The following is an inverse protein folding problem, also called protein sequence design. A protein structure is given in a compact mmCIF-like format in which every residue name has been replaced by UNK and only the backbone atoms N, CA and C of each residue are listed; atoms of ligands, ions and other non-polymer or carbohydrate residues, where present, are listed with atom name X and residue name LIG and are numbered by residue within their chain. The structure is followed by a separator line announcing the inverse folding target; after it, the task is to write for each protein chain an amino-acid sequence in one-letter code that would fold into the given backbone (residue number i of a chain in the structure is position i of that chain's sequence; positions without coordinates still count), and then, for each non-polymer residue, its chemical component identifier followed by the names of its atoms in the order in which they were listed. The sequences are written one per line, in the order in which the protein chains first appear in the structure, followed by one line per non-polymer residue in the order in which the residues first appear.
data_IF_553145547003
#
_entry.id   IF_553145547003
#
_cell.length_a   1.000
_cell.length_b   1.000
_cell.length_c   1.000
_cell.angle_alpha   90.00
_cell.angle_beta   90.00
_cell.angle_gamma   90.00
#
_symmetry.space_group_name_H-M   'P 1'
#
loop_
_entity.id
_entity.type
_entity.pdbx_description
1 polymer ?
#
# COMPACT_ATOMS: atom_id res chain seq x y z
N UNK A 1 -5.77 16.29 76.70
CA UNK A 1 -4.54 16.09 76.12
C UNK A 1 -3.85 14.92 75.35
N UNK A 2 -4.99 14.64 74.57
CA UNK A 2 -4.61 13.36 73.41
C UNK A 2 -4.62 14.26 72.29
N UNK A 3 -5.76 15.00 71.88
CA UNK A 3 -5.60 15.85 70.53
C UNK A 3 -4.83 16.33 69.97
N UNK A 4 -4.13 16.78 70.50
CA UNK A 4 -2.59 17.71 69.96
C UNK A 4 -1.42 16.84 70.19
N UNK A 5 -1.49 15.57 70.43
CA UNK A 5 -0.67 14.91 69.76
C UNK A 5 -0.74 14.40 68.59
N UNK A 6 -2.29 14.18 68.17
CA UNK A 6 -2.53 13.25 67.32
C UNK A 6 -2.26 14.44 65.97
N UNK A 7 -2.56 15.92 66.32
CA UNK A 7 -2.53 16.66 65.08
C UNK A 7 -0.79 17.19 64.90
N UNK A 8 -0.11 16.16 65.67
CA UNK A 8 1.19 16.66 65.60
C UNK A 8 2.12 15.68 64.85
N UNK A 9 1.19 14.52 64.54
CA UNK A 9 1.17 13.49 64.10
C UNK A 9 0.86 13.48 62.15
N UNK A 10 -0.12 14.20 62.32
CA UNK A 10 -0.43 14.59 61.01
C UNK A 10 0.28 15.52 60.32
N UNK A 11 0.98 16.31 61.08
CA UNK A 11 2.02 17.40 60.43
C UNK A 11 3.26 17.11 59.81
N UNK A 12 3.92 15.52 60.76
CA UNK A 12 4.96 15.32 59.78
C UNK A 12 5.06 14.14 58.96
N UNK A 13 4.02 13.87 58.23
CA UNK A 13 4.04 13.26 57.20
C UNK A 13 3.42 14.52 55.84
N UNK A 14 3.65 15.47 56.40
CA UNK A 14 3.31 16.40 55.04
C UNK A 14 4.52 17.08 54.44
N UNK A 15 5.40 16.31 55.02
CA UNK A 15 6.94 17.36 54.86
C UNK A 15 7.82 16.46 54.20
N UNK A 16 7.30 15.28 52.79
CA UNK A 16 8.15 14.08 52.52
C UNK A 16 7.69 13.87 51.07
N UNK A 17 7.24 15.12 50.24
CA UNK A 17 6.96 14.73 49.40
C UNK A 17 7.84 15.92 48.56
N UNK A 18 9.13 16.23 48.18
CA UNK A 18 10.43 17.46 47.39
C UNK A 18 10.81 16.00 46.70
N UNK A 19 10.31 15.67 45.35
CA UNK A 19 10.77 14.46 44.46
C UNK A 19 11.90 15.64 44.10
N UNK A 20 12.81 14.81 43.70
CA UNK A 20 14.37 15.58 43.24
C UNK A 20 13.92 15.68 41.61
N UNK A 21 14.07 16.99 40.80
CA UNK A 21 13.60 17.46 39.65
C UNK A 21 15.45 17.10 38.92
N UNK A 22 15.47 15.83 38.73
CA UNK A 22 16.04 15.48 37.76
C UNK A 22 16.04 16.09 36.05
N UNK A 23 17.16 17.25 36.11
CA UNK A 23 17.56 17.82 34.76
C UNK A 23 18.29 16.67 34.23
N UNK A 24 17.59 16.08 33.24
CA UNK A 24 18.03 15.69 31.64
C UNK A 24 18.05 16.35 31.00
N UNK A 25 19.57 17.07 30.82
CA UNK A 25 20.06 17.52 29.34
C UNK A 25 19.27 16.39 28.05
N UNK A 26 18.47 16.52 27.49
CA UNK A 26 17.65 15.83 26.09
C UNK A 26 18.89 16.64 25.16
N UNK A 27 19.81 15.72 24.66
CA UNK A 27 20.46 15.73 23.35
C UNK A 27 19.66 15.87 22.42
N UNK A 28 19.78 17.05 21.24
CA UNK A 28 18.74 17.25 20.19
C UNK A 28 19.03 16.50 19.17
N UNK A 29 18.25 14.43 19.50
CA UNK A 29 18.95 13.88 18.27
C UNK A 29 17.66 14.44 16.92
N UNK A 30 17.61 14.50 16.23
CA UNK A 30 16.97 14.76 15.11
C UNK A 30 16.34 13.53 14.82
N UNK A 31 15.76 12.85 15.34
CA UNK A 31 14.70 12.10 14.90
C UNK A 31 14.30 11.85 13.24
N UNK A 32 14.48 11.55 12.50
CA UNK A 32 13.46 11.47 11.48
C UNK A 32 12.16 11.86 11.55
N UNK A 33 11.51 12.85 11.20
CA UNK A 33 10.05 12.96 11.19
C UNK A 33 9.53 11.61 10.61
N UNK A 34 8.62 10.46 10.85
CA UNK A 34 8.05 9.46 9.43
C UNK A 34 7.28 10.11 8.65
N UNK A 35 7.77 10.56 7.42
CA UNK A 35 7.19 11.13 6.40
C UNK A 35 5.29 10.68 6.37
N UNK A 36 4.53 11.57 6.09
CA UNK A 36 3.22 10.79 6.51
C UNK A 36 2.83 10.14 5.08
N UNK A 37 2.01 8.28 5.46
CA UNK A 37 1.87 7.46 4.77
C UNK A 37 0.63 8.17 4.03
N UNK A 38 0.35 8.76 2.92
CA UNK A 38 -0.49 9.25 2.15
C UNK A 38 -1.74 8.18 2.28
N UNK A 39 -2.73 8.03 2.69
CA UNK A 39 -4.00 7.54 2.71
C UNK A 39 -4.98 8.07 1.46
N UNK A 40 -4.77 7.01 0.73
CA UNK A 40 -5.49 6.87 -0.45
C UNK A 40 -7.20 6.22 -0.53
N UNK A 41 -8.45 6.59 -0.12
CA UNK A 41 -9.82 6.17 -0.51
C UNK A 41 -9.97 5.03 -1.59
N UNK A 42 -9.29 3.95 -1.71
CA UNK A 42 -9.87 3.37 -2.96
C UNK A 42 -9.66 1.39 -2.29
N UNK A 43 -10.48 0.97 -2.65
CA UNK A 43 -11.00 -0.91 -2.11
C UNK A 43 -10.40 -1.40 -2.87
N UNK A 44 -9.11 -1.69 -2.86
CA UNK A 44 -8.52 -3.10 -4.07
C UNK A 44 -9.45 -3.89 -4.60
N UNK A 45 -9.93 -4.86 -4.86
CA UNK A 45 -10.87 -6.17 -5.58
C UNK A 45 -9.54 -7.35 -4.70
N UNK A 46 -10.61 -7.79 -4.04
CA UNK A 46 -9.96 -9.22 -2.99
C UNK A 46 -9.80 -10.16 -4.12
N UNK A 47 -8.71 -10.72 -3.84
CA UNK A 47 -8.00 -11.77 -4.99
C UNK A 47 -8.94 -13.72 -4.90
N UNK A 48 -8.90 -13.51 -3.58
CA UNK A 48 -9.98 -15.27 -3.19
C UNK A 48 -8.53 -15.81 -3.21
N UNK A 49 -8.14 -16.60 -4.39
CA UNK A 49 -6.97 -17.42 -3.95
C UNK A 49 -5.80 -16.82 -4.28
N UNK A 50 -4.79 -17.30 -3.50
CA UNK A 50 -3.33 -16.52 -3.40
C UNK A 50 -2.28 -17.44 -4.75
N UNK A 51 -1.46 -17.03 -4.95
CA UNK A 51 -0.45 -17.73 -6.08
C UNK A 51 -0.06 -18.77 -5.25
N UNK A 52 -0.01 -19.12 -4.11
CA UNK A 52 0.52 -20.25 -3.37
C UNK A 52 -0.39 -21.40 -3.49
N UNK A 53 -1.46 -21.31 -4.03
CA UNK A 53 -2.34 -22.43 -3.74
C UNK A 53 -2.44 -22.91 -5.53
N UNK A 54 -2.03 -24.65 -5.22
CA UNK A 54 -1.89 -25.20 -6.30
C UNK A 54 -3.21 -25.22 -7.32
N UNK A 55 -4.47 -24.70 -7.19
CA UNK A 55 -5.53 -24.24 -8.37
C UNK A 55 -5.33 -22.72 -8.92
N UNK A 56 -4.58 -22.16 -8.55
CA UNK A 56 -4.32 -20.61 -8.51
C UNK A 56 -4.09 -20.94 -10.13
N UNK A 57 -3.37 -22.08 -11.22
CA UNK A 57 -2.83 -22.06 -11.97
C UNK A 57 -4.27 -22.05 -13.14
N UNK A 58 -5.28 -23.08 -12.55
CA UNK A 58 -6.45 -22.73 -13.15
C UNK A 58 -7.14 -21.39 -13.32
N UNK A 59 -7.22 -20.57 -12.11
CA UNK A 59 -7.54 -19.30 -12.22
C UNK A 59 -6.84 -18.11 -13.11
N UNK A 60 -5.23 -18.68 -12.90
CA UNK A 60 -4.62 -17.58 -14.39
C UNK A 60 -5.15 -18.07 -15.87
N UNK A 61 -5.62 -19.40 -16.13
CA UNK A 61 -6.28 -20.00 -17.40
C UNK A 61 -7.07 -19.26 -17.78
N UNK A 62 -8.34 -19.25 -16.43
CA UNK A 62 -9.41 -18.39 -17.08
C UNK A 62 -9.48 -16.94 -17.07
N UNK A 63 -8.37 -16.64 -16.61
CA UNK A 63 -8.08 -14.75 -16.76
C UNK A 63 -7.93 -14.70 -18.25
N UNK A 64 -6.86 -15.12 -18.69
CA UNK A 64 -6.32 -15.58 -19.94
C UNK A 64 -7.22 -15.74 -20.78
N UNK A 65 -8.16 -16.55 -21.06
CA UNK A 65 -9.21 -17.03 -21.79
C UNK A 65 -10.06 -15.96 -21.81
N UNK A 66 -10.09 -15.17 -20.76
CA UNK A 66 -11.30 -13.63 -20.60
C UNK A 66 -10.49 -12.97 -20.77
N UNK A 67 -9.74 -12.59 -20.88
CA UNK A 67 -8.58 -11.54 -21.73
C UNK A 67 -9.08 -11.60 -23.04
N UNK A 68 -8.59 -12.56 -24.09
CA UNK A 68 -8.85 -13.07 -25.04
C UNK A 68 -10.22 -13.33 -25.67
N UNK A 69 -11.64 -13.18 -24.82
CA UNK A 69 -12.63 -12.99 -25.34
C UNK A 69 -13.02 -11.73 -25.36
N UNK A 70 -12.32 -10.52 -24.26
CA UNK A 70 -13.23 -9.28 -24.31
C UNK A 70 -12.66 -8.53 -25.47
N UNK A 71 -13.62 -8.10 -26.48
CA UNK A 71 -13.97 -7.37 -27.63
C UNK A 71 -14.11 -6.35 -27.31
N UNK A 72 -14.77 -5.15 -26.46
CA UNK A 72 -14.41 -4.00 -25.87
C UNK A 72 -13.27 -3.54 -25.58
N UNK A 73 -12.28 -2.32 -26.19
CA UNK A 73 -11.64 -1.68 -25.09
C UNK A 73 -12.12 -1.25 -24.04
N UNK A 74 -13.15 -0.87 -23.15
CA UNK A 74 -13.30 -0.44 -22.04
C UNK A 74 -13.21 -1.17 -21.28
N UNK A 75 -14.09 -2.28 -21.59
CA UNK A 75 -14.21 -3.42 -20.53
C UNK A 75 -13.18 -4.22 -20.60
N UNK A 76 -11.67 -4.01 -21.42
CA UNK A 76 -10.63 -4.99 -21.33
C UNK A 76 -9.84 -4.05 -20.40
N UNK A 77 -9.82 -2.58 -20.28
CA UNK A 77 -9.34 -1.80 -19.31
C UNK A 77 -9.45 -2.14 -18.13
N UNK A 78 -10.89 -2.08 -17.61
CA UNK A 78 -11.47 -2.93 -16.46
C UNK A 78 -10.87 -3.86 -16.10
N UNK A 79 -10.85 -4.80 -17.05
CA UNK A 79 -10.54 -6.49 -16.95
C UNK A 79 -8.90 -6.35 -16.24
N UNK A 80 -8.27 -6.02 -16.92
CA UNK A 80 -6.87 -5.15 -16.26
C UNK A 80 -6.67 -4.35 -15.47
N UNK A 81 -7.37 -3.70 -14.85
CA UNK A 81 -7.47 -3.38 -13.46
C UNK A 81 -7.69 -3.77 -12.49
N UNK A 82 -8.59 -4.77 -12.56
CA UNK A 82 -9.30 -5.48 -11.63
C UNK A 82 -8.27 -6.66 -11.42
N UNK A 83 -7.13 -7.23 -12.37
CA UNK A 83 -5.89 -7.77 -12.06
C UNK A 83 -5.22 -7.54 -11.56
N UNK A 84 -4.56 -6.02 -11.66
CA UNK A 84 -3.54 -5.68 -11.09
C UNK A 84 -4.09 -5.20 -9.58
N UNK A 85 -5.33 -4.72 -9.37
CA UNK A 85 -5.80 -4.48 -7.43
C UNK A 85 -5.92 -6.01 -6.66
N UNK A 86 -6.43 -6.80 -7.82
CA UNK A 86 -6.23 -8.43 -6.89
C UNK A 86 -4.80 -8.85 -6.53
N UNK A 87 -4.00 -8.51 -7.78
CA UNK A 87 -2.52 -9.20 -7.40
C UNK A 87 -1.63 -7.91 -6.78
N UNK A 88 -2.29 -6.56 -6.74
CA UNK A 88 -1.66 -6.03 -5.36
C UNK A 88 -1.80 -6.35 -4.08
N UNK A 89 -3.21 -6.34 -4.00
CA UNK A 89 -3.78 -7.08 -2.29
C UNK A 89 -2.90 -8.62 -2.29
N UNK A 90 -2.84 -9.44 -3.31
CA UNK A 90 -2.18 -10.72 -3.00
C UNK A 90 -0.78 -10.42 -2.35
N UNK A 91 -0.27 -9.45 -3.46
CA UNK A 91 1.00 -9.25 -2.82
C UNK A 91 1.46 -9.26 -1.48
N UNK A 92 0.93 -8.07 -0.64
CA UNK A 92 0.50 -7.80 0.30
C UNK A 92 0.14 -8.59 1.28
N UNK A 93 -0.96 -9.33 1.48
CA UNK A 93 -1.05 -10.70 2.21
C UNK A 93 -0.10 -11.80 2.03
N UNK A 94 1.00 -12.04 0.62
CA UNK A 94 1.79 -12.84 0.55
C UNK A 94 3.52 -12.44 1.71
N UNK A 95 3.56 -11.29 1.92
CA UNK A 95 3.97 -10.65 2.77
C UNK A 95 3.92 -10.75 4.29
N UNK A 96 2.77 -10.35 4.45
CA UNK A 96 1.49 -11.19 5.99
C UNK A 96 1.95 -12.57 6.14
N UNK A 97 2.35 -13.95 4.83
CA UNK A 97 2.38 -14.62 5.37
C UNK A 97 3.89 -14.76 4.71
N UNK A 98 4.97 -14.11 4.91
CA UNK A 98 6.38 -14.06 5.02
C UNK A 98 6.44 -15.45 3.53
N UNK A 99 6.28 -15.03 2.55
CA UNK A 99 6.62 -15.62 1.21
C UNK A 99 6.71 -14.32 0.67
N UNK A 100 7.84 -13.93 0.66
CA UNK A 100 8.62 -12.48 -0.21
C UNK A 100 9.04 -12.38 -1.63
N UNK A 101 9.68 -13.58 -1.54
CA UNK A 101 9.81 -13.71 -2.96
C UNK A 101 8.95 -13.98 -4.41
N UNK A 102 7.80 -14.91 -3.28
CA UNK A 102 5.99 -14.84 -4.37
C UNK A 102 5.46 -13.38 -4.29
N UNK A 103 5.54 -12.59 -2.93
CA UNK A 103 5.29 -11.50 -2.92
C UNK A 103 5.88 -10.13 -4.39
N UNK A 104 6.89 -10.46 -4.16
CA UNK A 104 7.72 -9.40 -5.20
C UNK A 104 7.28 -9.90 -6.81
N UNK A 105 7.07 -10.62 -7.00
CA UNK A 105 6.63 -11.48 -8.54
C UNK A 105 5.43 -11.05 -8.55
N UNK A 106 4.64 -11.35 -7.20
CA UNK A 106 3.02 -11.10 -8.00
C UNK A 106 3.11 -9.59 -8.02
N UNK A 107 3.44 -8.59 -7.10
CA UNK A 107 3.39 -7.03 -6.90
C UNK A 107 4.01 -6.90 -8.99
N UNK A 108 4.98 -7.00 -9.12
CA UNK A 108 5.72 -6.81 -10.44
C UNK A 108 5.10 -7.43 -11.17
N UNK A 109 3.66 -8.21 -11.34
CA UNK A 109 2.99 -8.92 -12.10
C UNK A 109 1.28 -7.82 -12.18
N UNK A 110 1.14 -7.57 -10.81
CA UNK A 110 -0.01 -6.27 -10.69
C UNK A 110 -0.03 -5.15 -11.66
N UNK A 111 1.43 -4.50 -11.38
CA UNK A 111 1.89 -3.18 -12.18
C UNK A 111 2.44 -3.86 -13.74
N UNK A 112 2.52 -5.14 -14.07
CA UNK A 112 2.71 -5.14 -15.54
C UNK A 112 1.30 -5.08 -16.05
N UNK A 113 0.02 -5.74 -15.19
CA UNK A 113 -1.26 -5.56 -15.60
C UNK A 113 -1.64 -4.36 -15.97
N UNK A 114 -1.20 -2.84 -15.15
CA UNK A 114 -1.54 -1.42 -15.51
C UNK A 114 -0.46 -1.30 -16.25
N UNK A 115 0.43 -1.83 -16.91
CA UNK A 115 1.39 -1.51 -18.58
C UNK A 115 0.43 -1.90 -19.38
N UNK A 116 -0.23 -3.21 -19.44
CA UNK A 116 -1.07 -3.68 -20.42
C UNK A 116 -2.18 -2.74 -20.42
N UNK A 117 -2.87 -2.53 -20.18
CA UNK A 117 -4.23 -1.71 -19.45
C UNK A 117 -3.80 -0.20 -19.92
N UNK A 118 -2.27 0.35 -19.77
CA UNK A 118 -2.51 1.49 -20.70
C UNK A 118 -2.12 1.54 -22.34
N UNK A 119 -1.60 0.45 -22.42
CA UNK A 119 -1.28 -0.63 -23.96
C UNK A 119 -2.97 0.23 -24.73
N UNK A 120 -4.03 -0.60 -24.27
CA UNK A 120 -5.35 -0.70 -24.41
C UNK A 120 -5.54 0.87 -24.68
N UNK A 121 -5.33 1.86 -23.07
CA UNK A 121 -6.02 2.98 -23.40
C UNK A 121 -5.79 3.64 -24.44
N UNK A 122 -4.44 3.61 -25.06
CA UNK A 122 -3.51 4.17 -26.26
C UNK A 122 -4.25 4.01 -27.48
N UNK A 123 -4.90 2.19 -27.58
CA UNK A 123 -5.50 2.06 -28.44
C UNK A 123 -6.84 2.08 -28.56
N UNK A 124 -7.60 2.55 -27.83
CA UNK A 124 -9.00 2.77 -27.84
C UNK A 124 -9.41 3.87 -28.80
N UNK A 125 -10.25 3.46 -29.94
CA UNK A 125 -10.18 4.55 -30.66
C UNK A 125 -11.57 5.12 -29.81
N UNK A 126 -12.20 5.32 -29.22
CA UNK A 126 -12.99 5.88 -28.39
C UNK A 126 -12.22 5.79 -27.12
N UNK A 127 -12.11 7.47 -26.27
CA UNK A 127 -11.45 7.81 -25.14
C UNK A 127 -12.56 6.87 -24.19
N UNK A 128 -12.12 5.95 -23.25
CA UNK A 128 -12.94 5.91 -22.06
C UNK A 128 -13.81 6.66 -21.44
N UNK A 129 -14.74 6.62 -20.57
CA UNK A 129 -15.35 7.29 -19.11
C UNK A 129 -14.11 7.89 -18.84
N UNK A 130 -15.02 9.23 -18.67
CA UNK A 130 -13.95 9.85 -17.48
C UNK A 130 -13.55 9.66 -16.02
N UNK A 131 -15.03 9.02 -15.27
CA UNK A 131 -14.62 8.20 -14.42
C UNK A 131 -13.34 6.49 -14.09
N UNK A 132 -13.65 6.47 -15.20
CA UNK A 132 -12.74 4.81 -15.14
C UNK A 132 -11.04 5.61 -15.64
N UNK A 133 -11.38 6.63 -16.15
CA UNK A 133 -9.52 7.19 -16.08
C UNK A 133 -9.32 8.13 -14.17
N UNK A 134 -10.57 8.31 -13.63
CA UNK A 134 -10.41 9.05 -12.47
C UNK A 134 -9.97 7.62 -11.39
N UNK A 135 -10.63 6.49 -11.92
CA UNK A 135 -10.49 4.88 -10.91
C UNK A 135 -9.22 4.83 -11.04
N UNK A 136 -8.49 4.69 -12.56
CA UNK A 136 -7.39 4.42 -12.86
C UNK A 136 -5.86 4.96 -12.05
N UNK A 137 -6.22 6.43 -11.51
CA UNK A 137 -5.89 7.72 -11.13
C UNK A 137 -5.26 7.00 -9.59
N UNK A 138 -6.47 6.86 -9.36
CA UNK A 138 -6.77 6.43 -7.70
C UNK A 138 -6.04 5.23 -7.30
N UNK A 139 -6.91 3.91 -8.15
CA UNK A 139 -5.79 2.92 -7.90
C UNK A 139 -4.45 2.95 -8.28
N UNK A 140 -3.50 3.61 -9.16
CA UNK A 140 -2.89 3.47 -9.42
C UNK A 140 -1.77 4.32 -8.09
N UNK A 141 -2.28 5.11 -7.75
CA UNK A 141 -1.66 5.75 -6.46
C UNK A 141 -2.07 4.74 -5.02
N UNK A 142 -3.22 4.03 -4.84
CA UNK A 142 -3.32 2.69 -3.76
C UNK A 142 -2.15 1.87 -4.21
N UNK A 143 -2.00 1.79 -4.90
CA UNK A 143 -0.93 0.58 -5.43
C UNK A 143 0.77 0.98 -4.85
N UNK A 144 1.15 2.44 -5.30
CA UNK A 144 1.96 3.45 -4.35
C UNK A 144 2.26 2.75 -2.69
N UNK A 145 0.95 3.33 -2.52
CA UNK A 145 0.80 3.44 -1.11
C UNK A 145 1.01 1.97 -0.47
N UNK A 146 0.22 0.93 -0.72
CA UNK A 146 0.02 -0.74 -0.56
C UNK A 146 1.56 -0.80 -0.64
N UNK A 147 2.72 -0.79 -1.75
CA UNK A 147 3.69 -0.92 -1.93
C UNK A 147 5.20 -0.07 -0.93
N UNK A 148 5.03 0.89 -0.76
CA UNK A 148 5.64 1.75 0.43
C UNK A 148 5.24 1.15 1.76
N UNK A 149 3.90 1.11 1.72
CA UNK A 149 3.65 0.02 3.29
C UNK A 149 4.48 -1.11 3.62
N UNK A 150 4.92 -1.52 2.23
CA UNK A 150 5.35 -3.43 2.24
C UNK A 150 6.44 -2.93 3.00
N UNK A 151 7.56 -1.99 2.79
CA UNK A 151 8.92 -1.60 2.93
C UNK A 151 9.39 -2.03 4.35
N UNK A 152 8.74 -1.53 5.16
CA UNK A 152 9.19 -1.37 6.84
C UNK A 152 8.99 -3.14 7.08
N UNK A 153 8.57 -3.59 6.34
CA UNK A 153 8.19 -5.12 6.57
C UNK A 153 8.72 -5.90 5.99
N UNK A 154 10.11 -5.83 5.25
CA UNK A 154 10.90 -6.99 4.48
C UNK A 154 11.89 -6.45 4.98
N UNK A 155 12.90 -7.40 4.75
CA UNK A 155 14.54 -6.82 5.16
C UNK A 155 15.24 -5.94 3.99
N UNK A 156 16.40 -5.52 4.25
CA UNK A 156 16.85 -4.92 3.78
C UNK A 156 17.24 -5.16 2.02
N UNK A 157 17.72 -6.07 2.22
CA UNK A 157 17.97 -7.03 0.72
C UNK A 157 16.87 -6.78 -0.28
N UNK A 158 15.56 -7.31 0.91
CA UNK A 158 14.48 -7.49 -0.44
C UNK A 158 13.69 -6.39 -0.65
N UNK A 159 14.07 -4.96 0.43
CA UNK A 159 13.58 -3.96 -0.31
C UNK A 159 13.83 -3.36 -1.92
N UNK A 160 14.71 -3.48 -2.26
CA UNK A 160 14.94 -2.96 -3.97
C UNK A 160 14.45 -3.53 -4.62
N UNK A 161 13.34 -4.68 -4.64
CA UNK A 161 12.49 -5.09 -5.43
C UNK A 161 11.37 -4.51 -5.72
N UNK A 162 10.73 -4.24 -4.32
CA UNK A 162 9.55 -3.48 -3.96
C UNK A 162 9.92 -2.20 -4.55
N UNK A 163 11.24 -1.46 -3.55
CA UNK A 163 11.13 0.36 -4.40
C UNK A 163 11.24 0.35 -6.27
N UNK A 164 11.91 -1.15 -6.96
CA UNK A 164 11.78 -1.13 -8.02
C UNK A 164 10.28 -1.07 -8.72
N UNK A 165 9.29 -1.90 -8.21
CA UNK A 165 8.14 -1.73 -8.54
C UNK A 165 7.30 -0.28 -8.54
N UNK A 166 7.72 -0.19 -7.13
CA UNK A 166 6.93 1.01 -7.13
C UNK A 166 7.71 2.32 -8.25
N UNK A 167 8.82 2.32 -8.82
CA UNK A 167 9.18 2.84 -10.02
C UNK A 167 8.86 2.86 -10.93
N UNK A 168 8.02 1.92 -11.01
CA UNK A 168 7.13 0.91 -12.75
C UNK A 168 6.00 1.23 -11.99
N UNK A 169 5.44 1.48 -11.11
CA UNK A 169 4.15 2.06 -10.96
C UNK A 169 3.85 3.34 -10.93
N UNK A 170 4.54 4.15 -10.62
CA UNK A 170 4.91 5.70 -10.80
C UNK A 170 4.93 6.21 -12.26
N UNK A 171 5.88 5.42 -13.11
CA UNK A 171 5.39 5.29 -14.90
C UNK A 171 4.56 4.98 -15.06
N UNK A 172 3.74 4.00 -14.66
CA UNK A 172 2.73 3.95 -15.65
C UNK A 172 1.43 4.74 -15.05
N UNK A 173 1.40 5.47 -13.79
CA UNK A 173 0.56 6.77 -13.74
C UNK A 173 0.94 7.75 -14.32
N UNK A 174 2.45 8.09 -14.68
CA UNK A 174 2.70 9.25 -15.76
C UNK A 174 2.02 8.99 -16.88
N UNK A 175 2.44 8.14 -17.67
CA UNK A 175 1.63 7.34 -18.73
C UNK A 175 -0.15 7.61 -18.53
N UNK A 176 -0.29 7.11 -17.56
CA UNK A 176 -2.11 7.88 -17.91
C UNK A 176 -2.67 8.97 -17.73
N UNK A 177 -1.52 10.03 -17.44
CA UNK A 177 -1.43 11.60 -16.99
C UNK A 177 -1.35 11.83 -18.49
N UNK A 178 0.14 11.49 -18.65
CA UNK A 178 0.30 11.60 -20.72
C UNK A 178 -0.87 11.62 -21.54
N UNK A 179 -2.15 10.34 -21.64
CA UNK A 179 -2.86 10.30 -22.11
C UNK A 179 -4.08 11.42 -21.88
N UNK A 180 -3.98 11.85 -20.66
CA UNK A 180 -5.10 13.39 -20.56
C UNK A 180 -4.28 14.38 -21.01
N UNK A 181 -3.59 14.50 -20.94
CA UNK A 181 -2.61 15.90 -21.66
C UNK A 181 -2.69 15.84 -23.56
N UNK A 182 -2.63 15.12 -24.24
CA UNK A 182 -2.68 14.50 -25.29
C UNK A 182 -4.34 14.47 -26.18
N UNK A 183 -5.40 14.32 -25.15
CA UNK A 183 -6.58 14.71 -25.75
C UNK A 183 -7.38 15.44 -25.66
#
# INVERSE_FOLDING_TARGET
MVVKRILLVLTAISLLLVSTTSVSAQENTVQPSPTPIQYISYDLAFPGMLPDHPLYKLKVLRDKIQIQLIADPEEKIEFYLRLADKGMLAAAMLVDKQNIPLAQTTALKAEHNITLLINELFRAERAPSANLIERLKTASLKHQEVLSSLLPRVSENERTSFETVIGFSKRNLQSVEDYLNER
#
